data_IF_381159540310
#
_entry.id   IF_381159540310
#
_cell.length_a   1.000
_cell.length_b   1.000
_cell.length_c   1.000
_cell.angle_alpha   90.00
_cell.angle_beta   90.00
_cell.angle_gamma   90.00
#
_symmetry.space_group_name_H-M   'P 1'
#
loop_
_entity.id
_entity.type
_entity.pdbx_description
1 polymer ?
#
# COMPACT_ATOMS: atom_id res chain seq x y z
N UNK A 1 1.87 -32.64 8.80
CA UNK A 1 0.70 -31.93 8.38
C UNK A 1 -0.05 -32.51 7.43
N UNK A 2 -1.69 -32.94 7.53
CA UNK A 2 -1.70 -33.25 5.90
C UNK A 2 -2.65 -32.14 5.81
N UNK A 3 -3.47 -32.09 4.93
CA UNK A 3 -4.85 -30.62 4.59
C UNK A 3 -5.57 -30.76 5.74
N UNK A 4 -6.19 -31.90 6.65
CA UNK A 4 -7.18 -31.96 7.17
C UNK A 4 -6.86 -32.00 8.53
N UNK A 5 -5.38 -32.67 8.69
CA UNK A 5 -4.90 -32.96 9.91
C UNK A 5 -3.35 -32.18 10.35
N UNK A 6 -3.51 -31.16 11.50
CA UNK A 6 -2.29 -30.35 11.95
C UNK A 6 -1.07 -31.48 13.04
N UNK A 7 -0.19 -31.94 12.61
CA UNK A 7 1.13 -32.51 12.96
C UNK A 7 1.79 -31.41 14.00
N UNK A 8 1.74 -31.59 14.89
CA UNK A 8 2.82 -30.42 15.82
C UNK A 8 4.44 -30.72 15.71
N UNK A 9 4.43 -31.94 15.67
CA UNK A 9 5.86 -32.48 15.28
C UNK A 9 6.73 -32.00 14.51
N UNK A 10 8.03 -31.49 14.72
CA UNK A 10 8.93 -30.75 13.79
C UNK A 10 8.95 -31.48 12.48
N UNK A 11 8.89 -30.51 11.47
CA UNK A 11 8.89 -31.53 9.79
C UNK A 11 10.67 -31.89 10.24
N UNK A 12 11.03 -33.25 9.10
CA UNK A 12 12.05 -33.28 8.41
C UNK A 12 12.36 -33.60 7.24
N UNK A 13 13.01 -32.94 6.68
CA UNK A 13 14.15 -32.39 7.34
C UNK A 13 13.51 -30.73 7.73
N UNK A 14 14.54 -30.11 8.81
CA UNK A 14 14.25 -28.87 8.95
C UNK A 14 14.23 -28.29 7.99
N UNK A 15 13.14 -27.28 7.57
CA UNK A 15 13.62 -26.27 6.75
C UNK A 15 13.51 -24.65 7.59
N UNK A 16 15.00 -24.36 6.97
CA UNK A 16 15.11 -22.44 7.80
C UNK A 16 14.91 -21.94 6.94
N UNK A 17 14.35 -20.97 6.82
CA UNK A 17 13.92 -20.01 5.53
C UNK A 17 13.05 -18.44 6.42
N UNK A 18 13.79 -17.18 6.19
CA UNK A 18 13.60 -15.81 6.21
C UNK A 18 12.84 -15.53 5.35
N UNK A 19 12.21 -15.63 4.75
CA UNK A 19 10.99 -15.41 3.69
C UNK A 19 10.25 -16.75 3.35
N UNK A 20 8.55 -16.27 3.32
CA UNK A 20 7.67 -17.09 2.40
C UNK A 20 8.14 -17.80 1.40
N UNK A 21 8.81 -16.74 0.60
CA UNK A 21 9.71 -16.76 -0.78
C UNK A 21 10.54 -17.93 -0.97
N UNK A 22 11.28 -17.50 0.21
CA UNK A 22 12.55 -18.40 0.12
C UNK A 22 11.71 -20.30 0.44
N UNK A 23 10.94 -20.25 1.60
CA UNK A 23 10.26 -21.41 2.11
C UNK A 23 10.02 -22.25 0.97
N UNK A 24 9.03 -21.66 0.25
CA UNK A 24 8.27 -21.70 -1.12
C UNK A 24 9.14 -22.79 -2.14
N UNK A 25 9.90 -21.78 -2.66
CA UNK A 25 11.17 -22.41 -3.20
C UNK A 25 11.99 -23.66 -2.78
N UNK A 26 12.42 -24.02 -1.48
CA UNK A 26 12.79 -24.87 -0.96
C UNK A 26 11.68 -26.04 -0.81
N UNK A 27 10.53 -26.26 -0.81
CA UNK A 27 9.39 -27.42 -0.60
C UNK A 27 8.63 -27.34 -2.10
N UNK A 28 8.61 -26.46 -2.96
CA UNK A 28 7.73 -26.52 -4.13
C UNK A 28 8.90 -26.17 -5.59
N UNK A 29 9.67 -27.49 -6.14
CA UNK A 29 10.27 -27.35 -7.09
C UNK A 29 9.89 -26.61 -8.31
N UNK A 30 7.99 -26.82 -9.12
CA UNK A 30 7.60 -26.13 -9.49
C UNK A 30 6.93 -24.63 -9.30
N UNK A 31 7.05 -24.26 -7.86
CA UNK A 31 6.96 -22.83 -7.60
C UNK A 31 8.28 -22.02 -7.95
N UNK A 32 9.28 -22.53 -7.37
CA UNK A 32 10.94 -21.72 -8.26
C UNK A 32 10.75 -22.22 -9.64
N UNK A 33 10.57 -22.44 -10.48
CA UNK A 33 10.43 -22.70 -11.86
C UNK A 33 9.50 -21.05 -12.38
N UNK A 34 8.42 -21.61 -11.33
CA UNK A 34 7.19 -21.04 -12.11
C UNK A 34 7.17 -19.27 -11.55
N UNK A 35 7.39 -19.25 -10.17
CA UNK A 35 8.08 -17.57 -9.70
C UNK A 35 9.13 -17.17 -10.20
N UNK A 36 10.09 -17.51 -10.85
CA UNK A 36 11.10 -16.90 -11.61
C UNK A 36 10.99 -16.87 -12.76
N UNK A 37 10.06 -17.29 -13.77
CA UNK A 37 9.84 -17.04 -15.09
C UNK A 37 8.24 -15.74 -15.09
N UNK A 38 7.63 -15.55 -13.94
CA UNK A 38 6.97 -14.50 -13.42
C UNK A 38 7.61 -13.25 -13.32
N UNK A 39 8.57 -13.57 -12.38
CA UNK A 39 9.56 -12.16 -12.14
C UNK A 39 10.36 -11.89 -13.74
N UNK A 40 10.81 -12.76 -14.71
CA UNK A 40 11.62 -12.36 -15.64
C UNK A 40 10.13 -11.67 -16.48
N UNK A 41 8.90 -11.90 -16.74
CA UNK A 41 7.80 -11.51 -17.29
C UNK A 41 7.66 -10.15 -16.72
N UNK A 42 7.06 -10.15 -15.63
CA UNK A 42 7.39 -8.82 -14.79
C UNK A 42 8.57 -7.59 -14.86
N UNK A 43 9.53 -8.52 -14.87
CA UNK A 43 11.23 -7.62 -15.50
C UNK A 43 11.06 -6.40 -16.83
N UNK A 44 10.47 -7.58 -17.75
CA UNK A 44 10.25 -7.74 -19.14
C UNK A 44 9.14 -6.37 -19.30
N UNK A 45 8.23 -6.02 -18.32
CA UNK A 45 6.93 -5.06 -18.56
C UNK A 45 7.58 -3.51 -18.75
N UNK A 46 6.72 -3.17 -19.44
CA UNK A 46 7.63 -1.38 -19.32
C UNK A 46 7.45 -1.04 -17.95
N UNK A 47 8.03 0.10 -17.40
CA UNK A 47 8.00 0.43 -16.08
C UNK A 47 7.27 0.78 -15.64
N UNK A 48 6.10 1.65 -16.36
CA UNK A 48 4.92 2.13 -15.62
C UNK A 48 3.79 0.70 -15.60
N UNK A 49 3.85 -0.28 -15.80
CA UNK A 49 3.53 -1.21 -15.39
C UNK A 49 3.81 -2.09 -14.55
N UNK A 50 4.65 -1.36 -13.70
CA UNK A 50 5.57 -2.41 -12.63
C UNK A 50 5.08 -1.46 -11.14
N UNK A 51 5.12 0.26 -11.87
CA UNK A 51 4.54 1.01 -10.50
C UNK A 51 3.19 0.69 -10.38
N UNK A 52 2.92 0.28 -9.03
CA UNK A 52 1.36 -0.06 -8.55
C UNK A 52 1.02 1.55 -8.75
N UNK A 53 0.04 1.84 -9.49
CA UNK A 53 -0.65 2.64 -9.68
C UNK A 53 -1.52 3.77 -8.06
N UNK A 54 -0.80 4.54 -7.80
CA UNK A 54 -0.96 5.18 -6.33
C UNK A 54 -2.40 6.21 -6.70
N UNK A 55 -3.23 5.86 -7.79
CA UNK A 55 -4.74 5.85 -7.19
C UNK A 55 -5.31 4.54 -7.11
N UNK A 56 -5.87 5.30 -6.16
CA UNK A 56 -7.31 4.64 -5.60
C UNK A 56 -8.48 4.25 -6.76
N UNK A 57 -8.61 2.89 -7.77
CA UNK A 57 -9.15 2.60 -8.56
C UNK A 57 -10.53 2.11 -8.06
N UNK A 58 -11.52 3.21 -8.04
CA UNK A 58 -12.79 2.73 -7.98
C UNK A 58 -13.45 2.30 -9.03
N UNK A 59 -13.58 0.74 -8.98
CA UNK A 59 -14.02 -0.24 -10.30
C UNK A 59 -15.54 -0.08 -10.07
N UNK A 60 -16.00 1.11 -10.57
CA UNK A 60 -18.17 1.03 -10.64
C UNK A 60 -18.33 0.02 -11.58
N UNK A 61 -17.61 -0.74 -12.41
CA UNK A 61 -18.11 -1.85 -13.44
C UNK A 61 -17.59 -2.95 -13.05
N UNK A 62 -17.11 -2.89 -11.82
CA UNK A 62 -16.76 -4.65 -10.92
C UNK A 62 -18.25 -5.08 -10.38
N UNK A 63 -18.26 -5.82 -10.94
CA UNK A 63 -19.11 -7.06 -9.74
C UNK A 63 -18.30 -6.47 -8.19
N UNK A 64 -19.14 -6.05 -7.44
CA UNK A 64 -18.79 -6.44 -6.04
C UNK A 64 -18.85 -7.20 -5.70
N UNK A 65 -17.63 -7.40 -5.15
CA UNK A 65 -16.80 -8.45 -4.43
C UNK A 65 -17.49 -8.71 -3.22
N UNK A 66 -17.91 -9.75 -2.72
CA UNK A 66 -18.52 -10.00 -1.40
C UNK A 66 -16.85 -9.49 -0.01
N UNK A 67 -17.15 -8.85 0.71
CA UNK A 67 -16.19 -8.67 1.47
C UNK A 67 -15.62 -10.04 2.22
N UNK A 68 -13.91 -10.41 1.48
CA UNK A 68 -13.39 -11.60 2.04
C UNK A 68 -12.67 -10.87 3.35
N UNK A 69 -12.71 -12.12 4.28
CA UNK A 69 -11.60 -11.59 5.42
C UNK A 69 -10.57 -11.73 5.01
N UNK A 70 -9.81 -10.70 5.09
CA UNK A 70 -8.27 -10.34 4.79
C UNK A 70 -7.76 -10.60 5.85
N UNK A 71 -7.17 -11.99 5.89
CA UNK A 71 -5.84 -12.39 7.16
C UNK A 71 -4.58 -11.34 7.23
N UNK A 72 -3.99 -10.49 6.07
CA UNK A 72 -3.15 -9.82 6.36
C UNK A 72 -3.63 -8.26 6.62
N UNK A 73 -5.47 -7.61 6.86
CA UNK A 73 -5.43 -6.51 6.99
C UNK A 73 -4.66 -5.75 8.04
N UNK A 74 -4.56 -6.57 9.47
CA UNK A 74 -3.82 -6.12 10.71
C UNK A 74 -2.52 -5.96 10.34
N UNK A 75 -1.71 -6.55 8.81
CA UNK A 75 0.09 -6.25 8.79
C UNK A 75 -0.47 -4.99 7.73
N UNK A 76 -1.61 -4.70 7.57
CA UNK A 76 -1.65 -3.53 6.36
C UNK A 76 -0.83 -2.33 6.80
N UNK A 77 -1.57 -2.13 8.67
CA UNK A 77 -1.19 -1.18 9.26
C UNK A 77 0.62 -0.95 9.29
N UNK A 78 1.23 -2.06 8.99
CA UNK A 78 2.48 -2.17 9.40
C UNK A 78 3.11 -1.99 7.98
N UNK A 79 2.67 -2.11 7.08
CA UNK A 79 3.01 -2.11 4.94
C UNK A 79 2.88 -0.85 5.56
N UNK A 80 1.73 0.26 5.66
CA UNK A 80 1.74 1.51 5.36
C UNK A 80 3.30 2.50 5.91
N UNK A 81 3.42 2.12 7.10
CA UNK A 81 4.21 2.71 7.92
C UNK A 81 5.57 2.95 7.38
N UNK A 82 5.79 2.13 6.08
CA UNK A 82 7.17 2.34 4.61
C UNK A 82 7.23 4.16 4.26
N UNK A 83 6.31 4.59 4.56
CA UNK A 83 6.72 6.11 4.34
C UNK A 83 6.49 6.69 5.69
N UNK A 84 7.01 7.54 6.32
CA UNK A 84 7.11 8.27 6.95
C UNK A 84 6.08 9.55 6.64
N UNK A 85 5.03 9.43 8.03
CA UNK A 85 3.94 11.00 8.40
C UNK A 85 2.97 10.16 9.01
N UNK A 86 2.85 9.51 9.88
CA UNK A 86 1.32 9.38 10.86
C UNK A 86 2.04 9.37 12.21
N UNK A 87 1.77 10.48 12.69
CA UNK A 87 1.57 10.35 14.35
C UNK A 87 3.05 10.96 14.78
N UNK A 88 3.40 12.66 14.73
CA UNK A 88 4.12 13.25 15.81
C UNK A 88 3.18 14.20 16.55
N UNK A 89 2.54 13.48 18.03
CA UNK A 89 1.20 14.94 18.20
C UNK A 89 2.09 16.24 18.56
N UNK A 90 1.77 17.34 17.65
CA UNK A 90 1.94 18.53 17.32
C UNK A 90 2.86 18.70 16.00
N UNK A 91 3.03 17.77 15.37
CA UNK A 91 2.90 18.03 13.69
C UNK A 91 2.03 18.00 12.87
N UNK A 92 1.48 18.38 12.57
CA UNK A 92 0.31 18.22 11.39
C UNK A 92 1.12 18.66 9.89
N UNK A 93 1.27 17.73 9.19
CA UNK A 93 1.76 18.23 7.90
C UNK A 93 1.07 19.18 7.37
N UNK A 94 1.79 20.38 6.45
CA UNK A 94 1.21 21.24 6.14
C UNK A 94 0.89 20.83 4.61
N UNK A 95 -0.46 20.49 4.07
CA UNK A 95 -1.09 20.06 2.69
C UNK A 95 -0.70 21.48 2.60
N UNK A 96 -1.30 22.29 2.44
CA UNK A 96 -1.16 23.49 1.66
C UNK A 96 0.01 24.26 1.14
N UNK A 97 0.99 24.23 2.13
CA UNK A 97 2.53 24.36 1.85
C UNK A 97 2.70 23.26 0.57
N UNK A 98 2.85 22.07 0.40
CA UNK A 98 3.22 20.93 0.13
C UNK A 98 2.50 21.26 -1.25
N UNK A 99 1.16 20.87 -1.47
CA UNK A 99 0.52 21.53 -2.68
C UNK A 99 0.80 22.39 -3.75
N UNK A 100 1.05 24.08 -2.83
CA UNK A 100 1.58 25.32 -3.22
C UNK A 100 2.93 24.59 -3.66
N UNK A 101 4.07 24.43 -3.28
CA UNK A 101 5.59 24.16 -3.52
C UNK A 101 6.17 23.51 -4.42
N UNK A 102 4.65 21.85 -4.59
CA UNK A 102 4.99 21.26 -5.72
C UNK A 102 4.42 21.93 -7.36
N UNK A 103 3.35 23.27 -7.41
CA UNK A 103 3.11 24.04 -8.56
C UNK A 103 3.75 25.12 -8.54
N UNK A 104 4.82 25.49 -7.93
CA UNK A 104 6.01 26.46 -8.10
C UNK A 104 7.23 25.85 -8.74
N UNK A 105 7.05 24.50 -8.89
CA UNK A 105 8.48 23.94 -9.44
C UNK A 105 8.85 24.21 -10.72
N UNK A 106 9.72 24.25 -11.11
CA UNK A 106 10.44 24.71 -12.53
C UNK A 106 9.71 23.28 -13.64
N UNK A 107 9.08 24.48 -14.97
CA UNK A 107 8.91 23.33 -15.95
C UNK A 107 9.50 24.11 -17.34
N UNK A 108 10.53 24.73 -17.10
CA UNK A 108 11.17 25.04 -18.24
C UNK A 108 11.73 23.88 -19.52
N UNK A 109 12.29 22.78 -18.71
CA UNK A 109 12.53 21.55 -19.21
C UNK A 109 12.30 20.47 -18.78
N UNK A 110 12.16 19.23 -20.20
CA UNK A 110 11.15 18.14 -19.76
C UNK A 110 11.76 17.38 -18.67
N UNK A 111 13.01 17.32 -17.84
CA UNK A 111 13.85 16.59 -16.54
C UNK A 111 12.53 17.25 -15.58
N UNK A 112 12.65 18.81 -15.45
CA UNK A 112 12.23 19.54 -14.60
C UNK A 112 10.18 19.47 -14.62
N UNK A 113 9.77 19.44 -15.80
CA UNK A 113 8.63 19.04 -15.85
C UNK A 113 8.07 17.36 -15.35
N UNK A 114 8.86 16.52 -15.81
CA UNK A 114 9.00 14.98 -14.68
C UNK A 114 8.82 14.74 -13.73
N UNK A 115 9.95 15.86 -13.03
CA UNK A 115 10.23 15.58 -11.52
C UNK A 115 8.81 16.39 -11.12
N UNK A 116 8.11 18.14 -11.42
CA UNK A 116 7.06 18.19 -11.06
C UNK A 116 6.06 17.55 -11.10
N UNK A 117 5.68 17.04 -12.45
CA UNK A 117 4.61 15.62 -12.41
C UNK A 117 4.81 15.03 -11.39
N UNK A 118 6.02 14.31 -11.28
CA UNK A 118 6.00 13.10 -9.76
C UNK A 118 5.93 13.47 -8.42
N UNK A 119 6.40 15.36 -8.11
CA UNK A 119 6.53 15.69 -6.79
C UNK A 119 4.18 16.42 -6.66
N UNK A 120 3.83 17.10 -7.73
CA UNK A 120 2.45 16.79 -7.85
C UNK A 120 1.53 15.62 -7.73
N UNK A 121 2.08 14.72 -7.95
CA UNK A 121 1.05 13.39 -7.58
C UNK A 121 1.62 12.64 -7.03
N UNK A 122 2.63 12.74 -6.11
CA UNK A 122 3.35 12.18 -4.46
C UNK A 122 2.02 13.03 -4.10
N UNK A 123 2.19 13.89 -3.55
CA UNK A 123 1.42 14.82 -2.54
C UNK A 123 -0.36 14.82 -2.79
N UNK A 124 -0.35 14.98 -3.63
CA UNK A 124 -1.80 14.21 -4.09
C UNK A 124 -2.47 13.14 -3.44
N UNK A 125 -1.66 12.05 -3.87
CA UNK A 125 -2.09 10.69 -3.58
C UNK A 125 -2.28 10.63 -2.06
N UNK A 126 -1.28 10.92 -1.91
CA UNK A 126 -1.36 11.01 0.26
C UNK A 126 -2.17 11.87 0.54
N UNK A 127 -2.35 13.20 0.16
CA UNK A 127 -3.41 14.18 0.35
C UNK A 127 -5.30 13.57 0.20
N UNK A 128 -5.39 12.81 -0.97
CA UNK A 128 -6.18 11.85 -1.05
C UNK A 128 -6.27 10.63 -0.42
N UNK A 129 -5.45 9.88 -0.13
CA UNK A 129 -5.02 8.72 1.03
C UNK A 129 -5.68 9.43 2.34
N UNK A 130 -4.93 10.36 3.02
CA UNK A 130 -5.25 10.56 4.69
C UNK A 130 -6.55 11.24 4.71
N UNK A 131 -7.31 12.22 3.71
CA UNK A 131 -8.22 12.59 3.78
C UNK A 131 -9.68 11.82 3.55
N UNK A 132 -9.11 10.41 2.61
CA UNK A 132 -9.92 9.38 2.57
C UNK A 132 -10.35 8.31 4.02
N UNK A 133 -9.34 8.28 4.80
CA UNK A 133 -8.60 7.54 6.00
C UNK A 133 -9.93 8.56 6.99
N UNK A 134 -9.40 9.59 7.20
CA UNK A 134 -10.10 10.83 7.70
C UNK A 134 -11.46 11.18 8.22
N UNK A 135 -11.97 10.32 6.36
CA UNK A 135 -13.47 10.92 6.84
C UNK A 135 -14.53 9.06 7.04
N UNK A 136 -13.72 7.97 6.45
CA UNK A 136 -13.81 6.94 7.51
C UNK A 136 -13.68 7.04 9.05
N UNK A 137 -12.57 7.35 9.69
CA UNK A 137 -12.38 7.49 11.15
C UNK A 137 -13.63 8.14 11.62
N UNK A 138 -13.83 9.72 10.86
CA UNK A 138 -15.07 10.21 11.28
C UNK A 138 -16.63 9.70 10.78
N UNK A 139 -16.59 9.04 10.26
CA UNK A 139 -18.33 7.76 9.93
C UNK A 139 -18.26 7.10 11.27
N UNK A 140 -16.94 6.09 11.37
CA UNK A 140 -16.89 5.11 12.58
C UNK A 140 -16.99 5.82 13.77
N UNK A 141 -16.61 7.14 14.20
CA UNK A 141 -17.05 7.60 15.19
C UNK A 141 -15.69 7.72 16.44
N UNK A 142 -14.15 7.71 15.49
CA UNK A 142 -13.31 7.25 15.89
C UNK A 142 -12.06 8.40 16.14
N UNK A 143 -12.97 10.38 15.55
CA UNK A 143 -12.80 10.86 15.66
C UNK A 143 -13.48 12.40 16.04
N UNK A 144 -13.57 12.67 17.62
CA UNK A 144 -13.53 13.22 18.23
C UNK A 144 -14.11 14.75 17.12
N UNK A 145 -15.47 15.19 17.38
CA UNK A 145 -15.73 16.45 16.91
C UNK A 145 -14.72 18.07 17.33
N UNK A 146 -14.60 18.31 16.40
CA UNK A 146 -13.64 19.72 17.00
C UNK A 146 -14.17 21.08 17.62
N UNK A 147 -15.39 21.05 16.97
CA UNK A 147 -16.42 21.83 17.60
C UNK A 147 -17.41 21.34 18.54
N UNK A 148 -16.88 20.73 19.88
CA UNK A 148 -18.20 20.27 20.85
C UNK A 148 -19.62 21.13 20.90
N UNK A 149 -20.06 21.75 20.42
CA UNK A 149 -21.02 23.08 20.60
C UNK A 149 -22.05 23.05 19.65
N UNK A 150 -22.30 22.26 18.07
CA UNK A 150 -23.34 22.43 17.42
C UNK A 150 -24.21 20.78 17.75
N UNK A 151 -25.12 20.83 18.78
CA UNK A 151 -25.91 19.83 18.54
C UNK A 151 -26.42 19.36 17.42
N UNK A 152 -26.96 18.00 17.04
CA UNK A 152 -27.28 17.44 15.81
C UNK A 152 -28.43 17.99 15.45
#
# INVERSE_FOLDING_TARGET
STEDEFNPKPAQPRYMSHSLIDLLNQISPAFKRTFALLLKKRAQKHPFERVPTPYQVYSWMALQSDHQIDYIRAEDAFSTRLGYEEHIPGQTRDWNEEIQTTRELPQGNLPERLIRERAIFKVHSDFVAAATRGAMAVIDGNVMAINPGEDA
#
